data_IF_001472732865
#
_entry.id   IF_001472732865
#
_cell.length_a   1.000
_cell.length_b   1.000
_cell.length_c   1.000
_cell.angle_alpha   90.00
_cell.angle_beta   90.00
_cell.angle_gamma   90.00
#
_symmetry.space_group_name_H-M   'P 1'
#
loop_
_entity.id
_entity.type
_entity.pdbx_description
1 polymer ?
#
# COMPACT_ATOMS: atom_id res chain seq x y z
N UNK A 1 7.29 20.64 1.04
CA UNK A 1 8.08 19.70 2.23
C UNK A 1 9.66 20.30 2.05
N UNK A 2 10.41 19.76 1.25
CA UNK A 2 11.90 19.96 1.16
C UNK A 2 12.40 21.54 0.87
N UNK A 3 11.64 22.39 0.64
CA UNK A 3 11.82 23.65 0.91
C UNK A 3 11.98 24.20 1.93
N UNK A 4 10.86 23.64 2.98
CA UNK A 4 10.46 24.39 4.16
C UNK A 4 11.19 23.54 5.18
N UNK A 5 12.11 22.42 4.92
CA UNK A 5 13.13 21.76 5.64
C UNK A 5 14.26 22.33 5.22
N UNK A 6 15.09 22.83 4.33
CA UNK A 6 16.11 23.55 4.16
C UNK A 6 15.93 24.53 4.91
N UNK A 7 14.64 25.43 5.27
CA UNK A 7 14.39 26.85 5.78
C UNK A 7 14.92 26.74 7.18
N UNK A 8 14.82 25.35 7.77
CA UNK A 8 14.52 25.51 9.76
C UNK A 8 15.68 24.27 9.38
N UNK A 9 16.05 23.45 8.72
CA UNK A 9 17.28 22.37 9.39
C UNK A 9 18.63 22.68 7.86
N UNK A 10 19.64 21.56 8.09
CA UNK A 10 20.64 21.13 7.49
C UNK A 10 20.65 20.20 6.45
N UNK A 11 19.80 20.33 5.99
CA UNK A 11 19.23 19.27 4.84
C UNK A 11 20.31 18.14 4.34
N UNK A 12 20.43 16.82 4.13
CA UNK A 12 21.42 16.06 3.69
C UNK A 12 20.55 15.62 2.62
N UNK A 13 20.55 15.56 1.10
CA UNK A 13 19.88 14.70 0.47
C UNK A 13 20.87 13.17 0.07
N UNK A 14 20.12 12.36 0.80
CA UNK A 14 21.20 10.92 1.05
C UNK A 14 21.58 10.38 -0.28
N UNK A 15 20.02 10.45 -1.19
CA UNK A 15 20.26 9.82 -2.12
C UNK A 15 21.01 10.48 -3.39
N UNK A 16 21.63 11.49 -2.88
CA UNK A 16 22.05 11.99 -3.99
C UNK A 16 23.91 11.88 -3.77
N UNK A 17 24.03 11.50 -2.51
CA UNK A 17 25.47 11.37 -1.74
C UNK A 17 25.89 10.11 -2.84
N UNK A 18 27.24 10.41 -3.15
CA UNK A 18 27.87 8.72 -4.28
C UNK A 18 28.66 8.18 -3.16
N UNK A 19 29.34 9.02 -2.34
CA UNK A 19 30.19 7.98 -1.29
C UNK A 19 29.73 8.14 -0.07
N UNK A 20 28.64 7.27 0.17
CA UNK A 20 27.83 7.24 1.57
C UNK A 20 28.91 6.91 2.70
N UNK A 21 29.91 6.21 2.56
CA UNK A 21 30.43 5.74 3.62
C UNK A 21 31.12 6.81 4.07
N UNK A 22 32.03 8.07 3.29
CA UNK A 22 32.65 8.65 3.46
C UNK A 22 32.00 9.91 3.86
N UNK A 23 30.60 10.11 3.87
CA UNK A 23 29.79 11.05 4.09
C UNK A 23 29.26 10.88 5.47
N UNK A 24 29.05 9.31 5.74
CA UNK A 24 28.84 8.74 7.19
C UNK A 24 30.24 9.32 8.18
N UNK A 25 31.38 8.99 7.66
CA UNK A 25 32.76 9.08 8.42
C UNK A 25 32.63 10.15 8.88
N UNK A 26 31.93 11.58 8.08
CA UNK A 26 32.18 12.83 8.56
C UNK A 26 31.04 13.26 9.04
N UNK A 27 29.95 13.24 8.56
CA UNK A 27 28.88 13.75 9.19
C UNK A 27 27.76 12.75 10.20
N UNK A 28 28.19 11.94 10.10
CA UNK A 28 27.09 10.59 10.88
C UNK A 28 27.04 10.75 12.25
N UNK A 29 27.70 11.70 13.13
CA UNK A 29 27.81 11.72 14.50
C UNK A 29 27.17 12.73 14.90
N UNK A 30 26.44 13.86 13.52
CA UNK A 30 25.91 15.54 13.75
C UNK A 30 24.08 15.16 13.03
N UNK A 31 23.95 14.08 12.73
CA UNK A 31 22.17 13.83 11.47
C UNK A 31 21.72 13.27 13.16
N UNK A 32 20.89 14.38 13.42
CA UNK A 32 19.60 13.96 14.51
C UNK A 32 17.89 13.57 14.09
N UNK A 33 17.88 13.45 12.66
CA UNK A 33 16.67 13.56 12.56
C UNK A 33 16.91 13.16 10.74
N UNK A 34 15.82 12.00 10.26
CA UNK A 34 15.92 11.36 9.16
C UNK A 34 14.68 11.49 8.60
N UNK A 35 14.20 11.87 7.41
CA UNK A 35 13.09 12.00 6.64
C UNK A 35 12.57 10.94 5.79
N UNK A 36 11.89 9.91 5.60
CA UNK A 36 12.24 8.95 5.02
C UNK A 36 10.24 8.35 4.61
N UNK A 37 10.28 7.70 3.36
CA UNK A 37 8.83 7.15 2.83
C UNK A 37 8.64 5.86 3.55
N UNK A 38 7.80 5.47 3.82
CA UNK A 38 7.13 4.10 4.74
C UNK A 38 7.80 3.15 3.86
N UNK A 39 7.77 2.76 2.86
CA UNK A 39 8.28 2.23 1.83
C UNK A 39 9.67 1.88 1.67
N UNK A 40 10.49 2.97 2.05
CA UNK A 40 12.12 2.89 2.31
C UNK A 40 12.06 2.79 4.03
N UNK A 41 11.89 3.47 4.67
CA UNK A 41 11.84 3.28 6.10
C UNK A 41 13.70 3.64 6.29
N UNK A 42 14.13 3.22 7.53
CA UNK A 42 15.96 3.18 7.60
C UNK A 42 16.27 2.12 7.78
N UNK A 43 17.10 1.37 6.96
CA UNK A 43 17.80 0.16 7.42
C UNK A 43 18.74 0.31 8.96
N UNK A 44 18.36 -1.00 9.40
CA UNK A 44 19.35 -0.94 10.35
C UNK A 44 20.95 -0.62 10.48
N UNK A 45 21.40 -0.86 9.50
CA UNK A 45 23.41 -0.65 9.06
C UNK A 45 22.84 0.85 9.20
N UNK A 46 22.50 1.52 8.28
CA UNK A 46 22.47 3.27 8.42
C UNK A 46 22.01 3.38 9.90
N UNK A 47 20.83 3.25 10.50
CA UNK A 47 20.66 3.98 12.02
C UNK A 47 21.35 3.83 12.85
N UNK A 48 22.51 2.41 12.49
CA UNK A 48 23.61 2.71 13.36
C UNK A 48 24.88 3.38 13.35
N UNK A 49 24.97 3.71 12.48
CA UNK A 49 25.55 4.97 12.00
C UNK A 49 25.40 6.10 12.35
N UNK A 50 24.34 6.37 12.88
CA UNK A 50 24.12 7.72 13.36
C UNK A 50 23.98 7.44 14.79
N UNK A 51 25.13 7.79 15.08
CA UNK A 51 25.61 7.72 16.92
C UNK A 51 24.33 8.63 17.37
N UNK A 52 23.63 9.86 16.79
CA UNK A 52 23.39 11.34 17.54
C UNK A 52 21.52 11.17 17.01
N UNK A 53 21.34 10.42 15.89
CA UNK A 53 19.66 9.84 16.06
C UNK A 53 18.45 10.40 16.81
N UNK A 54 17.97 11.47 16.83
CA UNK A 54 17.01 11.71 17.57
C UNK A 54 15.31 11.10 17.07
N UNK A 55 15.04 11.37 15.76
CA UNK A 55 13.97 11.41 15.55
C UNK A 55 13.64 10.93 13.84
N UNK A 56 13.16 9.33 13.51
CA UNK A 56 12.72 9.32 12.24
C UNK A 56 11.69 9.57 11.63
N UNK A 57 11.12 10.62 11.09
CA UNK A 57 9.72 10.99 10.31
C UNK A 57 9.92 10.19 9.11
N UNK A 58 8.34 9.28 8.99
CA UNK A 58 7.83 8.76 7.81
C UNK A 58 6.79 9.76 7.49
N UNK A 59 7.55 9.96 6.25
CA UNK A 59 6.27 10.46 5.14
C UNK A 59 5.40 8.98 4.42
N UNK A 60 4.41 8.90 5.26
CA UNK A 60 3.80 7.83 5.09
C UNK A 60 2.94 7.24 6.72
N UNK A 61 2.07 6.18 6.19
CA UNK A 61 1.13 5.48 7.21
C UNK A 61 2.28 4.20 7.51
N UNK A 62 2.70 3.63 6.68
CA UNK A 62 3.19 1.98 6.95
C UNK A 62 4.54 2.62 7.42
N UNK A 63 5.11 1.91 8.57
CA UNK A 63 6.43 1.71 9.32
C UNK A 63 7.15 0.25 9.56
N UNK A 64 6.66 -0.51 8.15
CA UNK A 64 7.06 -1.89 8.78
C UNK A 64 8.76 -1.58 7.96
N UNK A 65 9.01 -1.16 7.37
CA UNK A 65 10.86 -0.57 7.53
C UNK A 65 11.80 -0.32 8.37
N UNK A 66 10.85 -0.08 9.23
CA UNK A 66 11.70 1.05 10.64
C UNK A 66 11.78 -0.41 11.90
N UNK A 67 12.80 -0.75 12.70
CA UNK A 67 13.33 -1.46 13.42
C UNK A 67 12.67 -0.76 14.60
N UNK A 68 11.08 -0.96 15.29
CA UNK A 68 11.00 -0.23 16.62
C UNK A 68 11.19 -0.59 17.83
N UNK A 69 11.43 -1.97 17.82
CA UNK A 69 12.48 -2.43 19.11
C UNK A 69 13.67 -1.89 19.27
N UNK A 70 13.94 -1.41 18.01
CA UNK A 70 15.40 -1.03 17.90
C UNK A 70 15.58 0.34 18.38
N UNK A 71 14.34 1.33 17.44
CA UNK A 71 14.05 2.88 18.26
C UNK A 71 14.22 2.78 19.64
N UNK A 72 13.57 1.93 20.13
CA UNK A 72 13.32 2.14 21.51
C UNK A 72 14.49 1.61 22.64
N UNK A 73 15.15 0.55 22.42
CA UNK A 73 16.41 0.69 23.15
C UNK A 73 17.06 1.59 22.68
N UNK A 74 17.16 2.25 21.45
CA UNK A 74 18.29 3.56 21.12
C UNK A 74 17.48 5.28 21.62
N UNK A 75 16.47 4.95 21.70
CA UNK A 75 15.50 6.42 22.38
C UNK A 75 15.30 6.94 20.81
N UNK A 76 15.45 6.97 19.70
CA UNK A 76 14.97 7.41 18.97
C UNK A 76 13.29 7.35 18.89
N UNK A 77 12.93 8.36 18.65
CA UNK A 77 11.33 8.34 18.40
C UNK A 77 11.18 8.48 16.77
N UNK A 78 9.88 7.70 16.54
CA UNK A 78 9.39 8.02 15.38
C UNK A 78 7.80 8.18 14.91
N UNK A 79 7.72 8.79 13.64
CA UNK A 79 6.61 9.26 13.75
C UNK A 79 6.14 9.18 12.59
N UNK A 80 4.67 9.33 12.12
CA UNK A 80 4.00 8.58 11.01
C UNK A 80 3.26 9.53 10.41
N UNK A 81 2.25 9.47 9.52
CA UNK A 81 1.46 10.38 8.45
C UNK A 81 -0.51 9.55 8.55
N UNK A 82 0.04 9.33 9.50
CA UNK A 82 -1.62 8.79 9.58
C UNK A 82 -2.86 9.65 9.25
N UNK A 83 -4.25 9.14 8.71
CA UNK A 83 -5.18 10.19 8.63
C UNK A 83 -5.20 10.57 7.39
N UNK A 84 -4.76 11.80 7.12
CA UNK A 84 -4.49 12.59 6.01
C UNK A 84 -4.15 11.57 4.61
N UNK A 85 -4.02 10.53 4.36
CA UNK A 85 -3.97 9.35 3.17
C UNK A 85 -5.23 8.78 2.97
N UNK A 86 -6.17 8.56 4.14
CA UNK A 86 -7.12 7.45 3.84
C UNK A 86 -7.83 7.77 2.81
N UNK A 87 -8.03 9.20 2.27
CA UNK A 87 -9.44 8.96 1.38
C UNK A 87 -8.84 8.49 0.05
N UNK A 88 -7.93 9.27 -0.13
CA UNK A 88 -7.24 8.96 -1.55
C UNK A 88 -6.36 7.41 -1.78
N UNK A 89 -6.28 6.58 -1.13
CA UNK A 89 -6.01 5.48 -0.47
C UNK A 89 -7.20 4.53 -1.18
N UNK A 90 -8.31 5.13 -0.64
CA UNK A 90 -9.38 4.44 -0.64
C UNK A 90 -10.39 4.86 -1.99
N UNK A 91 -10.29 5.98 -2.57
CA UNK A 91 -10.42 6.06 -3.96
C UNK A 91 -9.20 5.56 -4.78
N UNK A 92 -8.35 5.03 -4.60
CA UNK A 92 -7.37 4.34 -5.45
C UNK A 92 -8.04 2.88 -5.51
N UNK A 93 -8.24 2.49 -4.45
CA UNK A 93 -8.48 1.33 -4.56
C UNK A 93 -9.98 0.99 -5.49
N UNK A 94 -10.74 1.91 -5.13
CA UNK A 94 -11.99 1.84 -5.88
C UNK A 94 -11.60 2.06 -7.32
N UNK A 95 -10.81 2.78 -7.62
CA UNK A 95 -10.30 3.03 -8.81
C UNK A 95 -9.73 1.76 -9.87
N UNK A 96 -8.66 0.84 -9.28
CA UNK A 96 -8.18 -0.14 -9.20
C UNK A 96 -9.52 -1.17 -9.57
N UNK A 97 -10.68 -0.84 -8.64
CA UNK A 97 -11.91 -2.19 -8.84
C UNK A 97 -12.09 -1.82 -10.00
N UNK A 98 -12.53 -0.88 -10.25
CA UNK A 98 -13.52 -0.41 -11.65
C UNK A 98 -12.73 -0.27 -12.98
N UNK A 99 -11.48 0.18 -12.92
CA UNK A 99 -10.25 -0.49 -13.91
C UNK A 99 -10.06 -1.95 -14.20
N UNK A 100 -9.96 -2.49 -13.45
CA UNK A 100 -10.26 -3.80 -13.51
C UNK A 100 -11.12 -4.66 -14.25
N UNK A 101 -12.85 -4.31 -13.37
CA UNK A 101 -13.66 -5.41 -13.42
C UNK A 101 -14.28 -4.59 -15.07
N UNK A 102 -13.98 -3.28 -15.36
CA UNK A 102 -14.54 -2.64 -16.99
C UNK A 102 -13.31 -2.94 -17.73
N UNK A 103 -12.19 -3.39 -17.72
CA UNK A 103 -10.82 -3.17 -18.79
C UNK A 103 -10.33 -1.76 -19.17
N UNK A 104 -10.27 -0.66 -18.65
CA UNK A 104 -10.65 0.57 -18.51
C UNK A 104 -9.04 1.03 -18.68
N UNK A 105 -8.09 0.52 -18.76
CA UNK A 105 -6.40 0.39 -19.05
C UNK A 105 -6.71 -0.01 -20.72
N UNK A 106 -6.75 -1.27 -20.37
CA UNK A 106 -6.68 -1.96 -21.87
C UNK A 106 -7.59 -1.12 -23.12
N UNK A 107 -8.79 -0.60 -22.38
CA UNK A 107 -9.57 -0.10 -23.51
C UNK A 107 -9.16 1.47 -23.66
N UNK A 108 -8.57 2.10 -23.13
CA UNK A 108 -8.26 3.14 -23.85
C UNK A 108 -7.37 2.83 -24.25
N UNK A 109 -5.86 2.19 -24.28
CA UNK A 109 -4.75 1.98 -24.90
C UNK A 109 -5.30 1.70 -26.23
N UNK A 110 -6.50 0.76 -26.29
CA UNK A 110 -6.96 -0.37 -27.83
C UNK A 110 -7.51 1.29 -28.43
N UNK A 111 -8.38 2.34 -27.80
CA UNK A 111 -8.68 3.39 -28.93
C UNK A 111 -7.36 4.15 -29.29
N UNK A 112 -6.32 5.05 -28.57
CA UNK A 112 -5.24 5.15 -28.39
C UNK A 112 -4.77 4.87 -29.58
N UNK A 113 -4.56 3.46 -29.95
CA UNK A 113 -3.52 2.79 -31.03
C UNK A 113 -4.57 2.37 -31.93
N UNK A 114 -5.60 3.50 -32.36
CA UNK A 114 -6.65 2.89 -33.46
C UNK A 114 -7.12 1.65 -33.70
N UNK A 115 -7.00 0.91 -32.77
CA UNK A 115 -7.49 -0.23 -33.00
C UNK A 115 -9.32 -0.47 -33.27
N UNK A 116 -9.48 0.32 -32.58
CA UNK A 116 -11.26 0.07 -32.17
C UNK A 116 -12.12 -0.33 -33.71
N UNK A 117 -11.48 0.08 -34.80
CA UNK A 117 -12.49 0.09 -36.03
C UNK A 117 -11.84 -1.12 -36.53
N UNK A 118 -11.22 -1.53 -36.14
CA UNK A 118 -10.65 -2.99 -36.72
C UNK A 118 -10.74 -4.59 -35.98
N UNK A 119 -11.09 -4.11 -34.06
CA UNK A 119 -11.49 -5.22 -33.71
C UNK A 119 -12.23 -4.46 -32.24
N UNK A 120 -13.02 -5.42 -31.67
CA UNK A 120 -13.88 -4.90 -30.18
C UNK A 120 -13.00 -5.79 -28.92
N UNK A 121 -12.84 -5.19 -28.02
CA UNK A 121 -12.31 -5.14 -26.42
C UNK A 121 -13.36 -6.37 -25.90
N UNK A 122 -13.45 -7.68 -25.40
CA UNK A 122 -13.59 -8.18 -24.33
C UNK A 122 -14.79 -7.48 -23.36
N UNK A 123 -15.62 -8.09 -22.80
CA UNK A 123 -16.98 -7.71 -22.49
C UNK A 123 -16.23 -7.81 -20.64
N UNK A 124 -16.36 -6.85 -19.77
CA UNK A 124 -16.12 -6.63 -18.80
C UNK A 124 -16.92 -7.29 -17.53
N UNK A 125 -17.05 -6.98 -16.17
CA UNK A 125 -17.90 -7.67 -15.35
C UNK A 125 -18.33 -6.50 -14.51
N UNK A 126 -19.75 -7.20 -14.20
CA UNK A 126 -20.17 -5.46 -13.43
C UNK A 126 -19.59 -5.01 -12.07
N UNK A 127 -19.46 -4.12 -11.66
CA UNK A 127 -18.83 -3.82 -10.36
C UNK A 127 -20.23 -4.18 -9.10
N UNK A 128 -21.02 -3.45 -9.54
CA UNK A 128 -21.80 -3.36 -8.34
C UNK A 128 -22.80 -5.03 -7.89
N UNK A 129 -23.19 -4.99 -6.77
CA UNK A 129 -23.95 -6.28 -6.22
C UNK A 129 -23.48 -7.15 -6.03
N UNK A 130 -21.53 -7.54 -6.30
CA UNK A 130 -20.90 -8.01 -5.68
C UNK A 130 -20.38 -8.14 -4.16
N UNK A 131 -19.85 -9.83 -4.25
CA UNK A 131 -19.07 -9.49 -2.56
C UNK A 131 -17.74 -9.13 -3.09
N UNK A 132 -17.34 -8.60 -1.41
CA UNK A 132 -16.29 -7.59 -1.27
C UNK A 132 -15.63 -8.28 -0.10
N UNK A 133 -14.31 -8.65 -0.06
CA UNK A 133 -13.94 -9.12 1.22
C UNK A 133 -12.68 -7.63 1.10
N UNK A 134 -12.51 -7.60 2.51
CA UNK A 134 -11.46 -7.01 2.73
C UNK A 134 -10.46 -7.51 3.61
N UNK A 135 -9.28 -7.61 3.67
CA UNK A 135 -8.01 -7.91 4.28
C UNK A 135 -8.07 -6.60 5.23
N UNK A 136 -8.16 -6.58 6.26
CA UNK A 136 -7.78 -5.42 7.29
C UNK A 136 -8.49 -3.99 7.38
N UNK A 137 -10.04 -4.42 8.52
CA UNK A 137 -10.52 -3.26 8.30
C UNK A 137 -10.08 -2.23 9.18
N UNK A 138 -9.19 -1.56 9.33
CA UNK A 138 -8.42 -0.79 10.09
C UNK A 138 -9.31 0.91 9.13
N UNK A 139 -8.31 1.74 9.28
CA UNK A 139 -8.84 3.45 8.45
C UNK A 139 -9.16 3.02 7.37
N UNK A 140 -8.26 2.60 6.47
CA UNK A 140 -8.28 2.30 5.00
C UNK A 140 -9.53 1.77 4.48
N UNK A 141 -9.06 0.06 5.26
CA UNK A 141 -10.56 -1.01 4.81
C UNK A 141 -11.91 0.20 5.10
N UNK A 142 -11.61 0.49 6.23
CA UNK A 142 -13.41 1.37 6.52
C UNK A 142 -13.63 2.25 6.02
N UNK A 143 -12.96 2.91 5.13
CA UNK A 143 -13.30 4.16 4.48
C UNK A 143 -13.24 3.53 2.93
N UNK A 144 -12.41 2.49 2.08
CA UNK A 144 -13.20 1.49 1.28
C UNK A 144 -14.49 1.12 1.73
N UNK A 145 -15.22 0.37 2.59
CA UNK A 145 -16.21 -0.06 2.54
C UNK A 145 -16.95 0.33 2.83
N UNK A 146 -16.98 1.92 2.78
CA UNK A 146 -18.10 3.17 2.81
C UNK A 146 -18.31 3.41 1.35
N UNK A 147 -17.52 3.01 0.69
CA UNK A 147 -17.58 3.89 -1.13
C UNK A 147 -18.12 2.48 -1.65
N UNK A 148 -17.58 1.53 -1.40
CA UNK A 148 -18.47 0.05 -1.68
C UNK A 148 -19.86 -0.16 -1.36
N UNK A 149 -20.27 0.45 -0.31
CA UNK A 149 -21.69 0.34 -0.05
C UNK A 149 -22.69 1.24 -1.38
N UNK A 150 -22.05 2.05 -1.87
CA UNK A 150 -22.62 2.87 -3.55
C UNK A 150 -22.59 1.90 -4.45
N UNK A 151 -22.16 0.74 -3.98
CA UNK A 151 -22.15 -0.09 -5.33
C UNK A 151 -23.18 -1.21 -5.03
N UNK A 152 -23.96 -1.03 -3.98
CA UNK A 152 -24.47 -2.02 -3.84
C UNK A 152 -24.16 -3.73 -3.17
N UNK A 153 -22.65 -3.49 -2.90
CA UNK A 153 -21.59 -4.74 -2.35
C UNK A 153 -22.16 -4.76 -1.21
N UNK A 154 -21.75 -6.79 -1.26
CA UNK A 154 -22.39 -7.64 -0.35
C UNK A 154 -20.82 -7.70 0.60
N UNK A 155 -20.32 -7.27 1.87
CA UNK A 155 -19.32 -6.59 2.01
C UNK A 155 -18.83 -7.18 3.25
N UNK A 156 -17.52 -8.11 3.46
CA UNK A 156 -17.11 -8.96 4.43
C UNK A 156 -15.69 -8.99 4.93
N UNK A 157 -15.05 -9.25 5.85
CA UNK A 157 -13.65 -9.17 6.15
C UNK A 157 -13.32 -9.77 7.29
N UNK A 158 -11.83 -9.47 6.83
CA UNK A 158 -11.20 -10.57 8.14
C UNK A 158 -9.85 -9.24 8.67
N UNK A 159 -9.17 -9.54 10.00
CA UNK A 159 -8.40 -8.79 10.57
C UNK A 159 -8.17 -9.42 11.79
N UNK A 160 -7.58 -9.01 13.16
CA UNK A 160 -6.98 -9.21 14.03
C UNK A 160 -7.98 -9.24 15.05
N UNK A 161 -9.42 -9.35 15.21
CA UNK A 161 -10.76 -9.23 15.87
C UNK A 161 -12.05 -8.50 15.06
N UNK A 162 -12.87 -9.58 15.65
CA UNK A 162 -14.31 -8.96 14.99
C UNK A 162 -14.43 -7.59 16.16
N UNK A 163 -15.20 -6.49 14.66
CA UNK A 163 -15.39 -5.15 14.84
C UNK A 163 -17.12 -5.09 14.85
N UNK A 164 -16.91 -3.95 15.86
CA UNK A 164 -19.15 -3.51 15.40
C UNK A 164 -19.38 -2.84 14.47
N UNK A 165 -19.24 -3.58 13.40
CA UNK A 165 -19.79 -2.82 12.23
C UNK A 165 -20.54 -3.70 11.32
N UNK A 166 -21.38 -2.98 10.24
CA UNK A 166 -22.76 -4.15 9.16
C UNK A 166 -21.98 -4.95 8.50
N UNK A 167 -20.45 -5.36 8.37
CA UNK A 167 -20.07 -5.82 7.59
C UNK A 167 -19.70 -7.58 8.01
N UNK A 168 -19.75 -8.47 7.07
CA UNK A 168 -19.80 -10.10 7.55
C UNK A 168 -18.35 -10.09 7.95
N UNK A 169 -17.96 -10.53 9.06
CA UNK A 169 -17.02 -11.52 9.85
C UNK A 169 -16.43 -12.66 8.86
N UNK A 170 -15.32 -13.01 9.05
CA UNK A 170 -14.54 -14.29 8.82
C UNK A 170 -13.05 -14.32 9.92
N UNK A 171 -12.81 -15.45 10.70
CA UNK A 171 -12.10 -15.72 11.49
C UNK A 171 -10.85 -15.83 10.68
N UNK A 172 -10.66 -16.62 9.27
CA UNK A 172 -9.72 -16.47 8.55
C UNK A 172 -9.58 -15.49 7.56
N UNK A 173 -8.37 -15.58 7.03
CA UNK A 173 -8.52 -15.03 5.26
C UNK A 173 -8.86 -16.33 4.19
N UNK A 174 -8.39 -17.34 4.43
CA UNK A 174 -9.35 -18.62 3.92
C UNK A 174 -10.77 -18.28 3.28
N UNK A 175 -10.95 -18.20 4.63
CA UNK A 175 -12.57 -18.57 5.21
C UNK A 175 -13.25 -17.11 3.82
N UNK A 176 -12.65 -15.79 4.14
CA UNK A 176 -13.00 -14.61 3.57
C UNK A 176 -12.48 -15.03 1.72
N UNK A 177 -11.56 -14.77 1.48
CA UNK A 177 -11.10 -15.63 -0.24
C UNK A 177 -12.48 -16.41 -0.37
N UNK A 178 -12.85 -17.55 0.17
CA UNK A 178 -14.01 -18.49 -0.17
C UNK A 178 -15.26 -18.02 -0.34
N UNK A 179 -15.19 -17.03 0.43
CA UNK A 179 -16.44 -16.18 0.46
C UNK A 179 -16.94 -14.77 0.11
N UNK A 180 -15.62 -14.28 -0.96
CA UNK A 180 -15.81 -13.25 -1.83
C UNK A 180 -15.58 -13.29 -3.32
N UNK A 181 -16.08 -12.25 -4.10
CA UNK A 181 -15.28 -12.10 -5.63
C UNK A 181 -13.99 -11.32 -5.93
N UNK A 182 -14.16 -10.47 -4.96
CA UNK A 182 -13.10 -9.30 -5.12
C UNK A 182 -12.22 -9.29 -3.66
N UNK A 183 -10.91 -9.49 -3.50
CA UNK A 183 -10.40 -9.56 -2.40
C UNK A 183 -9.93 -7.80 -2.11
N UNK A 184 -10.06 -7.19 -1.16
CA UNK A 184 -8.92 -5.99 -1.11
C UNK A 184 -7.99 -6.01 -0.12
N UNK A 185 -6.88 -5.97 -0.08
CA UNK A 185 -6.12 -5.88 0.77
C UNK A 185 -5.39 -4.41 1.19
N UNK A 186 -6.04 -4.28 2.56
CA UNK A 186 -5.79 -3.04 3.03
C UNK A 186 -4.90 -3.16 4.90
N UNK A 187 -4.93 -4.46 5.18
CA UNK A 187 -3.87 -4.65 6.03
C UNK A 187 -2.68 -4.11 6.45
N UNK A 188 -2.25 -3.88 7.33
CA UNK A 188 -0.98 -3.63 8.01
C UNK A 188 0.36 -4.89 7.31
N UNK A 189 1.28 -4.21 7.02
CA UNK A 189 2.62 -5.15 6.63
C UNK A 189 3.55 -5.35 7.97
N UNK A 190 3.34 -6.74 8.08
CA UNK A 190 4.22 -7.62 9.67
C UNK A 190 5.24 -8.61 9.05
N UNK A 191 5.09 -9.82 10.14
CA UNK A 191 6.02 -10.95 10.10
C UNK A 191 4.73 -11.46 9.76
N UNK A 192 3.66 -11.79 10.31
CA UNK A 192 2.49 -12.52 10.22
C UNK A 192 2.23 -12.54 8.86
N UNK A 193 1.71 -11.21 8.81
CA UNK A 193 1.08 -10.99 7.43
C UNK A 193 1.60 -11.20 5.81
N UNK A 194 3.39 -10.71 6.10
CA UNK A 194 4.31 -11.30 4.84
C UNK A 194 3.86 -12.81 4.15
N UNK A 195 3.33 -12.37 3.16
CA UNK A 195 2.56 -13.26 2.18
C UNK A 195 1.21 -14.14 2.24
N UNK A 196 0.89 -13.31 3.40
CA UNK A 196 -0.83 -13.98 4.09
C UNK A 196 -1.66 -14.23 2.61
N UNK A 197 -1.27 -13.56 1.43
CA UNK A 197 -2.29 -13.96 0.42
C UNK A 197 -0.96 -14.98 -0.79
N UNK A 198 -0.90 -16.24 -0.32
CA UNK A 198 -0.57 -17.56 -0.75
C UNK A 198 -1.49 -18.13 -1.87
N UNK A 199 -0.69 -18.83 -2.17
CA UNK A 199 -1.55 -19.60 -3.86
C UNK A 199 -3.12 -20.31 -2.91
N UNK A 200 -3.03 -20.39 -1.48
CA UNK A 200 -3.98 -21.61 -1.13
C UNK A 200 -5.33 -20.33 -1.21
N UNK A 201 -5.12 -19.15 -0.96
CA UNK A 201 -6.28 -18.16 -0.55
C UNK A 201 -5.96 -17.26 -2.45
N UNK A 202 -5.33 -17.72 -2.95
CA UNK A 202 -5.28 -17.34 -4.32
C UNK A 202 -6.51 -17.92 -5.40
N UNK A 203 -6.17 -19.55 -4.69
CA UNK A 203 -7.17 -20.56 -5.25
C UNK A 203 -8.54 -20.69 -4.97
N UNK A 204 -8.93 -20.27 -3.37
CA UNK A 204 -10.14 -19.84 -2.65
C UNK A 204 -10.20 -18.78 -3.20
N UNK A 205 -10.39 -18.10 -4.32
CA UNK A 205 -11.20 -16.82 -4.45
C UNK A 205 -11.69 -16.83 -5.28
N UNK A 206 -13.04 -16.05 -5.27
CA UNK A 206 -13.74 -16.29 -6.62
C UNK A 206 -14.69 -17.77 -6.89
N UNK A 207 -14.30 -18.38 -6.47
CA UNK A 207 -14.25 -20.21 -6.20
C UNK A 207 -15.89 -20.64 -6.09
N UNK A 208 -16.70 -19.69 -5.68
CA UNK A 208 -17.58 -19.68 -5.32
C UNK A 208 -18.99 -19.99 -6.72
N UNK A 209 -18.33 -19.36 -7.48
CA UNK A 209 -18.77 -19.31 -8.75
C UNK A 209 -19.23 -20.99 -9.57
N UNK A 210 -19.79 -21.21 -9.81
CA UNK A 210 -19.72 -22.07 -10.88
C UNK A 210 -19.52 -21.66 -11.99
N UNK A 211 -18.52 -20.70 -12.02
CA UNK A 211 -18.44 -20.47 -13.85
C UNK A 211 -16.92 -19.86 -14.09
N UNK A 212 -16.13 -20.65 -12.77
CA UNK A 212 -14.73 -20.69 -13.09
C UNK A 212 -13.82 -19.30 -12.52
N UNK A 213 -12.82 -19.20 -12.38
CA UNK A 213 -11.75 -18.04 -11.76
C UNK A 213 -12.30 -16.66 -12.48
N UNK A 214 -13.10 -15.95 -11.48
CA UNK A 214 -13.89 -14.63 -11.17
C UNK A 214 -13.02 -14.30 -10.58
N UNK A 215 -12.20 -14.56 -9.40
CA UNK A 215 -12.20 -14.35 -8.24
C UNK A 215 -11.12 -12.65 -8.55
N UNK A 216 -10.54 -11.48 -8.18
CA UNK A 216 -10.56 -10.23 -8.47
C UNK A 216 -9.13 -10.01 -7.13
N UNK A 217 -7.84 -9.80 -7.02
CA UNK A 217 -7.18 -9.46 -5.99
C UNK A 217 -7.06 -8.05 -6.16
N UNK A 218 -7.19 -6.79 -5.40
CA UNK A 218 -6.83 -5.51 -5.54
C UNK A 218 -5.59 -4.90 -4.14
N UNK A 219 -4.50 -4.43 -4.63
CA UNK A 219 -3.45 -4.62 -3.36
C UNK A 219 -3.26 -3.08 -3.37
N UNK A 220 -3.36 -2.16 -2.49
CA UNK A 220 -3.28 -1.20 -1.99
C UNK A 220 -2.48 -0.75 -0.50
N UNK A 221 -1.83 -1.93 -0.48
CA UNK A 221 -0.99 -2.14 0.89
C UNK A 221 0.17 -1.62 0.96
N UNK A 222 0.76 -3.37 0.74
CA UNK A 222 2.48 -3.54 0.65
C UNK A 222 2.23 -4.94 -0.87
N UNK A 223 3.37 -5.00 -1.43
CA UNK A 223 3.47 -6.09 -1.75
C UNK A 223 4.19 -7.19 -0.88
N UNK A 224 4.42 -7.13 0.02
CA UNK A 224 4.77 -8.16 0.77
C UNK A 224 3.82 -9.20 1.49
N UNK A 225 2.47 -8.91 1.35
CA UNK A 225 1.40 -9.51 1.81
C UNK A 225 0.62 -9.95 1.03
N UNK A 226 1.65 -10.48 -0.56
CA UNK A 226 1.42 -11.03 -1.35
C UNK A 226 2.47 -12.14 -1.91
N UNK A 227 1.89 -13.45 -2.01
CA UNK A 227 3.30 -14.31 -3.16
C UNK A 227 3.29 -13.58 -4.55
N UNK A 228 4.49 -12.48 -5.09
CA UNK A 228 4.16 -12.31 -6.46
C UNK A 228 4.05 -13.38 -7.09
N UNK A 229 5.00 -14.76 -6.62
CA UNK A 229 5.31 -15.61 -7.63
C UNK A 229 3.70 -16.68 -7.68
N UNK A 230 3.27 -16.83 -6.99
CA UNK A 230 2.18 -17.36 -6.76
C UNK A 230 0.21 -16.76 -7.62
N UNK A 231 1.04 -15.22 -6.88
CA UNK A 231 0.09 -14.38 -7.91
C UNK A 231 0.33 -14.88 -9.99
N UNK A 232 1.66 -14.59 -10.32
CA UNK A 232 1.61 -14.55 -11.47
C UNK A 232 1.10 -15.79 -11.69
N UNK A 233 1.23 -16.77 -11.53
CA UNK A 233 1.32 -18.10 -11.86
C UNK A 233 -0.51 -18.43 -11.62
N UNK A 234 -1.22 -17.67 -10.81
CA UNK A 234 -2.79 -18.04 -10.34
C UNK A 234 -3.32 -17.13 -11.72
N UNK A 235 -2.61 -15.96 -12.12
CA UNK A 235 -3.10 -14.90 -13.07
C UNK A 235 -2.49 -16.00 -14.80
N UNK A 236 -1.62 -16.48 -14.86
CA UNK A 236 -1.27 -16.95 -16.61
C UNK A 236 -2.28 -18.15 -16.57
N UNK A 237 -2.56 -19.02 -15.39
CA UNK A 237 -3.00 -20.39 -15.20
C UNK A 237 -4.67 -19.51 -15.55
N UNK A 238 -4.94 -18.49 -15.30
CA UNK A 238 -6.63 -18.03 -15.41
C UNK A 238 -7.22 -18.33 -14.01
N UNK A 239 -6.51 -19.26 -13.16
CA UNK A 239 -7.19 -19.24 -11.83
C UNK A 239 -7.63 -18.15 -11.10
N UNK A 240 -6.98 -17.18 -11.22
CA UNK A 240 -7.36 -15.76 -11.03
C UNK A 240 -7.53 -15.28 -12.17
N UNK A 241 -9.36 -14.10 -11.76
CA UNK A 241 -9.75 -13.57 -12.69
C UNK A 241 -8.77 -12.42 -13.45
N UNK A 242 -8.34 -11.77 -11.95
CA UNK A 242 -7.35 -10.42 -12.69
C UNK A 242 -7.16 -9.99 -11.29
N UNK A 243 -6.43 -8.86 -11.34
CA UNK A 243 -5.69 -8.23 -10.25
C UNK A 243 -5.98 -6.42 -10.53
N UNK A 244 -5.77 -5.97 -9.24
CA UNK A 244 -5.46 -4.30 -9.35
C UNK A 244 -4.18 -3.61 -8.45
N UNK A 245 -2.94 -3.52 -8.63
CA UNK A 245 -2.10 -3.57 -8.13
C UNK A 245 -1.42 -2.57 -7.90
N UNK A 246 -1.60 -1.62 -6.57
CA UNK A 246 -0.66 -0.54 -6.65
C UNK A 246 0.86 -0.68 -5.75
N UNK A 247 0.92 -1.76 -5.75
CA UNK A 247 1.99 -1.67 -4.58
C UNK A 247 2.49 -3.08 -5.13
N UNK A 248 4.51 -3.13 -4.75
CA UNK A 248 4.95 -4.41 -5.32
C UNK A 248 5.85 -5.01 -4.62
N UNK A 249 6.34 -6.05 -4.39
CA UNK A 249 7.03 -6.62 -3.38
C UNK A 249 8.69 -5.99 -3.20
N UNK A 250 8.84 -6.07 -4.89
CA UNK A 250 10.37 -5.32 -4.73
C UNK A 250 10.64 -4.03 -5.54
N UNK A 251 9.63 -3.35 -5.11
CA UNK A 251 9.59 -1.62 -5.82
C UNK A 251 11.03 -1.11 -6.01
N UNK A 252 11.25 -0.13 -6.94
CA UNK A 252 10.09 -0.23 -7.93
C UNK A 252 9.68 -1.22 -9.27
N UNK A 253 10.83 -2.69 -8.58
CA UNK A 253 10.90 -3.56 -9.96
C UNK A 253 9.65 -4.38 -9.70
N UNK A 254 8.70 -4.11 -11.01
CA UNK A 254 7.34 -5.23 -10.94
C UNK A 254 7.94 -6.02 -11.93
N UNK A 255 7.29 -7.60 -11.76
CA UNK A 255 7.65 -8.60 -12.46
C UNK A 255 6.68 -8.68 -13.92
N UNK A 256 7.88 -8.70 -14.48
CA UNK A 256 7.53 -8.57 -16.05
C UNK A 256 6.40 -9.20 -16.73
N UNK A 257 5.99 -10.18 -16.03
CA UNK A 257 5.13 -10.90 -16.75
C UNK A 257 3.60 -10.46 -16.58
N UNK A 258 3.33 -9.82 -15.77
CA UNK A 258 1.91 -8.93 -15.64
C UNK A 258 2.08 -7.61 -16.38
N UNK A 259 3.49 -6.70 -17.09
CA UNK A 259 2.79 -6.25 -18.29
C UNK A 259 2.35 -6.43 -19.21
N UNK A 260 2.12 -7.61 -19.91
CA UNK A 260 1.36 -7.69 -21.02
C UNK A 260 -0.30 -8.27 -20.78
N UNK A 261 -0.75 -8.44 -19.56
CA UNK A 261 -1.74 -9.25 -18.98
C UNK A 261 -2.89 -8.09 -18.78
N UNK A 262 -4.36 -8.58 -19.95
CA UNK A 262 -5.08 -7.30 -19.75
C UNK A 262 -5.84 -7.07 -19.14
N UNK A 263 -5.82 -8.67 -17.93
CA UNK A 263 -6.13 -8.90 -16.47
C UNK A 263 -6.44 -8.17 -15.61
N UNK A 264 -4.83 -7.25 -15.83
CA UNK A 264 -4.25 -6.55 -14.43
C UNK A 264 -3.95 -5.12 -15.20
N UNK A 265 -4.44 -4.64 -13.53
CA UNK A 265 -3.95 -2.76 -13.54
C UNK A 265 -2.81 -2.86 -12.72
N UNK A 266 -2.20 -1.94 -13.39
CA UNK A 266 -0.77 -1.84 -12.32
C UNK A 266 -0.51 -0.12 -12.60
N UNK A 267 -0.50 0.26 -11.01
CA UNK A 267 -0.22 1.54 -10.82
C UNK A 267 1.23 1.91 -9.92
N UNK A 268 1.93 2.79 -9.88
CA UNK A 268 3.62 2.83 -9.14
C UNK A 268 3.42 3.82 -8.33
N UNK A 269 2.20 3.14 -7.26
CA UNK A 269 2.57 3.10 -5.76
C UNK A 269 1.69 4.69 -5.30
N UNK A 270 0.96 5.08 -6.33
CA UNK A 270 0.13 6.09 -6.38
C UNK A 270 -1.23 6.61 -5.66
N UNK A 271 -1.23 5.70 -4.10
CA UNK A 271 -2.29 5.61 -3.69
C UNK A 271 -2.70 6.70 -2.55
N UNK A 272 -1.75 7.58 -2.44
CA UNK A 272 -1.54 8.65 -1.59
C UNK A 272 -1.15 9.67 -2.51
N UNK A 273 -1.07 9.79 -4.33
CA UNK A 273 -0.11 10.62 -4.82
C UNK A 273 -1.61 12.07 -5.28
N UNK A 274 -1.99 12.42 -4.51
CA UNK A 274 -2.40 13.08 -4.87
C UNK A 274 -1.50 15.20 -4.16
N UNK A 275 -2.13 16.01 -5.24
CA UNK A 275 -1.36 17.62 -4.59
C UNK A 275 -2.03 17.82 -3.17
N UNK A 276 -3.14 17.33 -2.75
CA UNK A 276 -3.24 17.78 -1.37
C UNK A 276 -3.00 17.09 -0.10
N UNK A 277 -3.09 15.42 -0.69
CA UNK A 277 -2.44 14.56 0.88
C UNK A 277 -1.06 14.53 0.89
N UNK A 278 -0.05 14.98 -0.53
CA UNK A 278 0.68 15.43 -0.58
C UNK A 278 1.03 16.52 0.32
N UNK A 279 1.05 17.55 0.70
CA UNK A 279 0.96 18.59 1.42
C UNK A 279 0.49 18.02 2.63
N UNK A 280 -0.71 17.29 2.77
CA UNK A 280 -1.06 17.57 4.49
C UNK A 280 0.03 16.21 5.00
N UNK A 281 0.39 15.49 4.27
CA UNK A 281 1.90 14.90 4.58
C UNK A 281 3.12 15.59 4.87
N UNK A 282 3.41 16.24 4.27
CA UNK A 282 4.51 16.94 4.41
C UNK A 282 4.15 17.95 6.04
N UNK A 283 2.92 18.28 6.14
CA UNK A 283 2.57 19.27 6.56
C UNK A 283 2.94 19.07 8.45
N UNK A 284 2.60 17.50 8.33
CA UNK A 284 2.74 16.22 9.44
C UNK A 284 3.98 16.03 9.88
N UNK A 285 4.97 16.06 8.85
CA UNK A 285 5.89 15.90 8.82
C UNK A 285 6.85 16.83 9.63
N UNK A 286 6.28 18.01 9.44
CA UNK A 286 7.46 19.55 9.73
C UNK A 286 6.59 19.55 10.89
N UNK A 287 6.03 19.20 11.20
CA UNK A 287 4.94 19.21 12.38
C UNK A 287 5.57 18.68 13.48
N UNK A 288 5.34 17.02 13.32
CA UNK A 288 6.51 16.20 14.17
C UNK A 288 7.63 16.55 14.45
N UNK A 289 8.67 17.03 13.33
CA UNK A 289 9.91 17.74 13.23
C UNK A 289 10.15 18.63 14.78
N UNK A 290 9.02 19.07 14.31
CA UNK A 290 9.03 20.63 14.75
C UNK A 290 8.54 20.97 16.39
N UNK A 291 7.73 19.36 16.61
CA UNK A 291 7.23 19.36 18.13
C UNK A 291 8.81 18.82 18.92
N UNK A 292 9.36 17.62 18.36
CA UNK A 292 10.52 16.75 18.37
C UNK A 292 11.98 18.23 19.09
N UNK A 293 12.11 18.43 17.97
CA UNK A 293 13.18 19.29 18.47
C UNK A 293 12.82 20.56 19.21
N UNK A 294 11.45 20.89 19.53
CA UNK A 294 11.03 22.33 20.09
C UNK A 294 10.84 21.62 21.56
N UNK A 295 11.13 20.14 21.83
CA UNK A 295 10.39 19.99 23.22
C UNK A 295 9.35 19.39 23.83
N UNK A 296 8.66 18.97 22.76
CA UNK A 296 7.27 19.41 22.59
C UNK A 296 7.00 17.28 22.15
N UNK A 297 6.08 16.75 22.67
CA UNK A 297 5.29 15.41 22.48
C UNK A 297 4.74 15.58 20.96
N UNK A 298 5.36 14.41 19.97
CA UNK A 298 5.25 14.17 18.70
C UNK A 298 2.97 14.14 18.50
N UNK A 299 3.33 14.74 17.05
CA UNK A 299 1.77 14.89 16.79
C UNK A 299 1.54 13.64 16.33
N UNK A 300 2.18 12.87 15.81
CA UNK A 300 1.80 11.31 15.17
C UNK A 300 2.51 10.53 16.03
N UNK A 301 3.31 10.09 17.20
CA UNK A 301 4.39 9.56 17.61
C UNK A 301 3.48 7.92 17.23
N UNK A 302 4.93 7.13 16.52
CA UNK A 302 4.93 5.69 16.66
C UNK A 302 5.42 5.02 17.84
N UNK A 303 6.27 5.70 18.37
CA UNK A 303 7.41 5.25 19.14
C UNK A 303 8.22 6.59 19.96
#
# INVERSE_FOLDING_TARGET
MEQSLNEQYKVHRWFEIKDQDAFLNTHGDKIKGVVTGGHIGIPNELADRLPALEIVAINGVGYDKVDLPKARQRGYRVSNTPDVLTTDVADTAIGLIIAQARHIATADAHVRKGNWPKAEIGLGTRVSGRRYGIFGLGRIGKAIARRLECFDAQISYTGRAKQDVPYGYYPSLLELAQNCDVLVIAAAASAETRHAINADVLAALGXXXXLGSNGVLINIARGSLVDEVALVKALQSGQLGGAGLDVFENEPTVPAELYDMPNVVLTPHIGSGTHQTRKAMADLVLANLGAHFGGKELVTAVV
#
